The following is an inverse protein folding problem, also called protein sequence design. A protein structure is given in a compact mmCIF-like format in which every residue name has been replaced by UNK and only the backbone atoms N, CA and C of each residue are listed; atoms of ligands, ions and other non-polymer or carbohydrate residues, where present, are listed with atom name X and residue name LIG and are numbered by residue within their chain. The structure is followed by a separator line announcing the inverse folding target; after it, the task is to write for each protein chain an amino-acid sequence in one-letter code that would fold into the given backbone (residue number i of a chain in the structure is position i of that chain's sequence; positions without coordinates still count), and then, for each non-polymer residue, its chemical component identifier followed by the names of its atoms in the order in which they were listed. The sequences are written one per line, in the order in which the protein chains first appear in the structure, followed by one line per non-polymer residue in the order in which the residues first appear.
data_IF_635890745935
#
_entry.id   IF_635890745935
#
_cell.length_a   1.000
_cell.length_b   1.000
_cell.length_c   1.000
_cell.angle_alpha   90.00
_cell.angle_beta   90.00
_cell.angle_gamma   90.00
#
_symmetry.space_group_name_H-M   'P 1'
#
loop_
_entity.id
_entity.type
_entity.pdbx_description
1 polymer ?
#
# COMPACT_ATOMS: atom_id res chain seq x y z
N UNK A 1 -18.92 21.84 -71.20
CA UNK A 1 -17.41 21.32 -71.75
C UNK A 1 -16.70 21.82 -71.36
N UNK A 2 -15.69 21.61 -70.48
CA UNK A 2 -15.43 20.24 -70.25
C UNK A 2 -14.16 20.59 -68.70
N UNK A 3 -14.20 20.12 -67.82
CA UNK A 3 -14.10 19.39 -67.06
C UNK A 3 -12.50 19.46 -66.77
N UNK A 4 -12.01 19.69 -66.30
CA UNK A 4 -10.42 19.90 -65.68
C UNK A 4 -10.11 19.02 -63.95
N UNK A 5 -9.77 17.95 -64.10
CA UNK A 5 -9.21 17.42 -62.93
C UNK A 5 -7.98 17.88 -62.64
N UNK A 6 -7.94 18.65 -61.52
CA UNK A 6 -6.47 18.66 -61.03
C UNK A 6 -6.68 18.85 -59.18
N UNK A 7 -6.71 17.66 -58.27
CA UNK A 7 -5.78 17.70 -57.10
C UNK A 7 -5.77 18.95 -56.34
N UNK A 8 -7.04 18.58 -55.46
CA UNK A 8 -6.58 19.00 -53.92
C UNK A 8 -7.08 18.31 -53.02
N UNK A 9 -6.34 17.50 -52.57
CA UNK A 9 -5.72 17.32 -50.84
C UNK A 9 -7.00 16.52 -49.95
N UNK A 10 -7.51 15.80 -50.03
CA UNK A 10 -7.96 14.93 -48.90
C UNK A 10 -7.20 15.35 -47.43
N UNK A 11 -7.49 16.28 -46.66
CA UNK A 11 -6.84 16.17 -45.47
C UNK A 11 -7.70 16.03 -44.29
N UNK A 12 -8.50 14.58 -44.25
CA UNK A 12 -9.06 14.21 -42.77
C UNK A 12 -7.92 14.18 -41.90
N UNK A 13 -7.93 15.13 -41.03
CA UNK A 13 -6.85 15.58 -39.95
C UNK A 13 -7.68 14.02 -38.69
N UNK A 14 -6.73 13.19 -39.19
CA UNK A 14 -7.12 12.45 -37.89
C UNK A 14 -6.13 12.56 -37.02
N UNK A 15 -6.98 13.49 -36.07
CA UNK A 15 -6.24 14.10 -34.73
C UNK A 15 -5.41 11.99 -34.26
N UNK A 16 -4.35 12.04 -34.09
CA UNK A 16 -3.90 11.18 -33.57
C UNK A 16 -3.49 11.49 -31.78
N UNK A 17 -4.52 10.64 -31.20
CA UNK A 17 -4.44 11.08 -29.80
C UNK A 17 -2.69 9.81 -29.64
N UNK A 18 -1.86 10.27 -29.14
CA UNK A 18 -0.41 9.72 -28.54
C UNK A 18 -0.72 9.17 -27.23
N UNK A 19 -1.11 8.18 -26.62
CA UNK A 19 -0.90 7.42 -25.26
C UNK A 19 0.61 7.09 -25.59
N UNK A 20 1.05 8.31 -24.68
CA UNK A 20 2.77 7.44 -24.22
C UNK A 20 2.53 6.31 -23.63
N UNK A 21 3.23 5.46 -23.38
CA UNK A 21 3.04 4.45 -22.38
C UNK A 21 3.78 4.86 -21.10
N UNK A 22 3.11 4.34 -20.22
CA UNK A 22 2.94 4.96 -18.83
C UNK A 22 3.88 3.61 -18.67
N UNK A 23 5.38 4.42 -17.96
CA UNK A 23 6.25 3.34 -17.56
C UNK A 23 5.42 2.68 -16.30
N UNK A 24 5.31 1.27 -16.69
CA UNK A 24 5.16 0.36 -15.83
C UNK A 24 6.13 0.72 -14.77
N UNK A 25 6.01 1.20 -13.76
CA UNK A 25 6.90 1.34 -12.21
C UNK A 25 6.27 -0.68 -12.26
N UNK A 26 7.03 -1.10 -12.36
CA UNK A 26 7.23 -2.70 -12.00
C UNK A 26 7.10 -2.36 -10.62
N UNK A 27 6.24 -2.69 -9.39
CA UNK A 27 6.24 -2.77 -8.21
C UNK A 27 6.75 -4.25 -8.13
N UNK A 28 7.90 -3.97 -8.18
CA UNK A 28 8.97 -5.59 -8.01
C UNK A 28 9.07 -5.16 -6.62
N UNK A 29 8.39 -5.93 -6.11
CA UNK A 29 9.44 -6.30 -4.64
C UNK A 29 10.35 -6.39 -4.53
N UNK A 30 11.59 -5.29 -4.05
CA UNK A 30 12.59 -4.57 -3.82
C UNK A 30 13.06 -5.77 -2.87
N UNK A 31 14.22 -6.10 -2.91
CA UNK A 31 15.15 -6.32 -1.65
C UNK A 31 14.46 -5.93 -0.25
N UNK A 32 15.28 -4.29 -0.69
CA UNK A 32 14.95 -3.12 0.47
C UNK A 32 13.53 -3.82 0.97
N UNK A 33 12.42 -3.93 0.05
CA UNK A 33 10.77 -4.20 0.29
C UNK A 33 10.67 -5.13 1.22
N UNK A 34 11.65 -6.34 0.76
CA UNK A 34 11.78 -7.69 1.53
C UNK A 34 12.21 -7.29 3.12
N UNK A 35 13.69 -6.66 3.31
CA UNK A 35 13.76 -6.40 4.33
C UNK A 35 12.83 -5.73 5.14
N UNK A 36 12.14 -4.69 5.01
CA UNK A 36 11.07 -3.33 5.68
C UNK A 36 10.07 -4.57 6.03
N UNK A 37 9.47 -5.63 5.33
CA UNK A 37 8.50 -6.54 5.90
C UNK A 37 8.88 -7.28 7.10
N UNK A 38 10.39 -7.64 6.72
CA UNK A 38 10.63 -8.94 7.83
C UNK A 38 11.36 -8.31 8.97
N UNK A 39 11.77 -6.70 8.96
CA UNK A 39 11.93 -6.02 10.26
C UNK A 39 10.66 -6.04 10.65
N UNK A 40 9.41 -6.20 10.18
CA UNK A 40 7.85 -5.16 10.73
C UNK A 40 7.86 -6.68 11.23
N UNK A 41 7.35 -7.77 10.57
CA UNK A 41 7.51 -9.19 11.05
C UNK A 41 7.81 -9.40 12.21
N UNK A 42 9.43 -8.90 12.59
CA UNK A 42 9.97 -9.30 13.81
C UNK A 42 9.42 -8.07 15.24
N UNK A 43 8.96 -6.86 14.89
CA UNK A 43 8.61 -6.54 15.77
C UNK A 43 7.16 -6.68 16.31
N UNK A 44 6.44 -7.63 14.83
CA UNK A 44 4.83 -8.44 15.39
C UNK A 44 5.53 -9.33 16.33
N UNK A 45 6.26 -10.13 16.54
CA UNK A 45 6.51 -10.93 17.07
C UNK A 45 7.19 -10.69 18.61
N UNK A 46 7.35 -9.31 18.62
CA UNK A 46 7.90 -8.88 20.11
C UNK A 46 6.72 -8.42 20.49
N UNK A 47 5.99 -7.55 20.15
CA UNK A 47 4.76 -7.18 20.59
C UNK A 47 4.35 -8.05 21.02
N UNK A 48 3.42 -9.55 20.28
CA UNK A 48 3.26 -9.95 20.90
C UNK A 48 3.81 -11.10 21.55
N UNK A 49 5.14 -11.25 21.69
CA UNK A 49 5.94 -12.13 23.16
C UNK A 49 5.49 -10.78 24.19
N UNK A 50 5.45 -9.70 24.24
CA UNK A 50 5.96 -8.53 25.26
C UNK A 50 4.19 -8.24 25.43
N UNK A 51 3.09 -8.57 25.17
CA UNK A 51 1.79 -8.57 25.25
C UNK A 51 1.82 -10.17 26.29
N UNK A 52 1.82 -10.94 25.65
CA UNK A 52 1.73 -12.22 26.47
C UNK A 52 2.45 -12.91 27.47
N UNK A 53 3.40 -12.33 27.60
CA UNK A 53 4.44 -12.09 28.76
C UNK A 53 3.42 -10.73 30.19
N UNK A 54 3.81 -9.85 29.60
CA UNK A 54 2.82 -8.82 30.27
C UNK A 54 1.29 -9.10 31.09
N UNK A 55 0.76 -9.68 29.87
CA UNK A 55 -0.43 -10.74 30.81
C UNK A 55 -0.89 -11.54 31.82
N UNK A 56 0.65 -12.43 31.32
CA UNK A 56 0.55 -13.76 32.11
C UNK A 56 1.60 -13.02 33.36
N UNK A 57 1.53 -11.94 33.62
CA UNK A 57 2.21 -11.60 35.05
C UNK A 57 1.97 -10.01 35.91
N UNK A 58 1.04 -9.25 35.28
CA UNK A 58 -0.33 -8.33 35.68
C UNK A 58 -1.06 -9.07 35.08
N UNK A 59 -2.34 -9.50 36.27
CA UNK A 59 -3.92 -9.99 36.40
C UNK A 59 -4.91 -8.52 36.36
N UNK A 60 -5.97 -8.95 36.03
CA UNK A 60 -7.06 -8.05 35.85
C UNK A 60 -7.13 -6.71 37.39
N UNK A 61 -6.38 -7.41 38.68
CA UNK A 61 -6.17 -6.21 39.96
C UNK A 61 -5.16 -5.57 39.87
N UNK A 62 -4.03 -5.73 39.17
CA UNK A 62 -2.85 -5.26 38.96
C UNK A 62 -3.38 -3.69 37.36
N UNK A 63 -4.41 -4.33 36.91
CA UNK A 63 -4.90 -3.30 35.93
C UNK A 63 -5.61 -1.73 36.72
N UNK A 64 -6.56 -2.70 37.53
CA UNK A 64 -7.36 -1.49 38.42
C UNK A 64 -6.52 -0.87 39.65
N UNK A 65 -5.50 -1.75 39.74
CA UNK A 65 -4.62 -0.79 40.94
C UNK A 65 -3.78 0.47 40.41
N UNK A 66 -3.32 0.38 38.76
CA UNK A 66 -2.88 1.24 38.03
C UNK A 66 -3.89 2.03 37.79
N UNK A 67 -5.47 2.18 37.93
CA UNK A 67 -6.22 3.51 37.30
C UNK A 67 -6.73 2.98 36.31
N UNK A 68 -6.39 1.67 35.81
CA UNK A 68 -7.08 1.90 34.26
C UNK A 68 -8.80 0.82 34.23
N UNK A 69 -9.39 0.82 33.29
CA UNK A 69 -10.73 0.26 33.46
C UNK A 69 -10.40 -1.19 32.57
N UNK A 70 -11.34 -2.00 33.16
CA UNK A 70 -11.50 -3.25 33.02
C UNK A 70 -11.35 -3.81 31.68
N UNK A 71 -11.27 -3.17 30.81
CA UNK A 71 -11.33 -3.42 29.13
C UNK A 71 -10.27 -2.99 28.34
N UNK A 72 -9.02 -2.37 29.26
CA UNK A 72 -7.97 -2.48 29.14
C UNK A 72 -7.14 -3.44 28.94
N UNK A 73 -7.35 -4.46 30.07
CA UNK A 73 -6.58 -6.00 29.42
C UNK A 73 -7.05 -6.82 28.52
N UNK A 74 -7.91 -6.47 28.08
CA UNK A 74 -9.28 -7.28 27.03
C UNK A 74 -8.78 -6.82 25.73
N UNK A 75 -7.99 -5.58 25.22
CA UNK A 75 -7.02 -5.30 23.64
C UNK A 75 -5.83 -5.77 23.36
N UNK A 76 -5.15 -6.13 24.36
CA UNK A 76 -3.97 -7.56 24.14
C UNK A 76 -3.48 -8.66 24.53
#
# INVERSE_FOLDING_TARGET
MRLSIAAIVSAIAATTVMAAPVSNFKRGISENNINVLNFALTLEHLEAAFYTWGLAKYDEEAFKAAGLNSYARERF
#
